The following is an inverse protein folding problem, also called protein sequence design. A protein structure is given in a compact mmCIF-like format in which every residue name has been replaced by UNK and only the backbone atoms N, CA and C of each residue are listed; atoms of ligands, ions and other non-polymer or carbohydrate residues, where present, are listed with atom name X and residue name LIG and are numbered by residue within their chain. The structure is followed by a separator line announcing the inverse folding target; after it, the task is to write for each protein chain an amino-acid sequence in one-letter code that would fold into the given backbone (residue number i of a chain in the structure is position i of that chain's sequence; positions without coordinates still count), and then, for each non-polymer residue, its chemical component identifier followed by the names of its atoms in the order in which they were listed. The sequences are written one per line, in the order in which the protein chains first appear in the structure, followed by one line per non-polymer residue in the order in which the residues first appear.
data_IF_675305260706
#
_entry.id   IF_675305260706
#
_cell.length_a   1.000
_cell.length_b   1.000
_cell.length_c   1.000
_cell.angle_alpha   90.00
_cell.angle_beta   90.00
_cell.angle_gamma   90.00
#
_symmetry.space_group_name_H-M   'P 1'
#
loop_
_entity.id
_entity.type
_entity.pdbx_description
1 polymer ?
#
# COMPACT_ATOMS: atom_id res chain seq x y z
N UNK A 1 9.36 22.94 100.43
CA UNK A 1 8.08 23.59 99.11
C UNK A 1 9.44 24.10 97.99
N UNK A 2 9.14 23.34 97.03
CA UNK A 2 9.54 23.16 95.81
C UNK A 2 8.59 24.16 95.00
N UNK A 3 9.06 24.97 94.20
CA UNK A 3 8.25 26.04 93.47
C UNK A 3 8.81 25.48 92.04
N UNK A 4 7.35 25.24 91.23
CA UNK A 4 7.62 24.81 90.16
C UNK A 4 7.48 26.31 88.95
N UNK A 5 8.42 26.34 88.21
CA UNK A 5 8.15 27.50 87.14
C UNK A 5 7.45 26.99 86.13
N UNK A 6 6.17 27.71 85.98
CA UNK A 6 5.49 27.28 84.37
C UNK A 6 6.74 27.82 83.49
N UNK A 7 6.92 27.20 82.27
CA UNK A 7 7.44 27.78 81.27
C UNK A 7 6.10 28.22 80.19
N UNK A 8 6.69 29.37 79.29
CA UNK A 8 5.11 30.09 78.50
C UNK A 8 5.01 29.18 77.51
N UNK A 9 3.30 29.05 77.79
CA UNK A 9 2.56 28.20 76.67
C UNK A 9 2.23 28.48 74.99
N UNK A 10 2.18 30.12 75.49
CA UNK A 10 2.31 31.00 73.60
C UNK A 10 3.50 31.08 72.89
N UNK A 11 4.48 30.35 73.24
CA UNK A 11 5.21 30.03 72.57
C UNK A 11 4.93 28.66 71.59
N UNK A 12 4.49 27.61 72.05
CA UNK A 12 4.44 26.44 71.68
C UNK A 12 2.79 26.26 70.68
N UNK A 13 1.98 27.47 71.13
CA UNK A 13 1.15 27.31 70.21
C UNK A 13 1.54 28.15 69.17
N UNK A 14 2.47 29.27 68.85
CA UNK A 14 2.86 29.86 67.39
C UNK A 14 3.31 28.78 66.56
N UNK A 15 4.43 27.91 67.59
CA UNK A 15 5.15 26.60 66.59
C UNK A 15 3.99 25.95 65.82
N UNK A 16 3.30 25.77 66.62
CA UNK A 16 2.11 24.15 65.77
C UNK A 16 1.39 24.88 65.12
N UNK A 17 0.90 26.35 64.91
CA UNK A 17 0.27 26.82 63.73
C UNK A 17 1.14 27.10 62.34
N UNK A 18 2.46 27.11 62.53
CA UNK A 18 2.97 27.50 61.71
C UNK A 18 3.65 26.34 60.63
N UNK A 19 3.81 25.25 61.48
CA UNK A 19 4.19 24.54 61.53
C UNK A 19 3.21 23.70 59.97
N UNK A 20 1.22 23.77 60.75
CA UNK A 20 0.23 22.96 59.95
C UNK A 20 0.27 24.27 58.51
N UNK A 21 0.91 25.25 58.64
CA UNK A 21 0.28 26.09 57.65
C UNK A 21 1.55 26.34 56.21
N UNK A 22 2.45 26.24 56.67
CA UNK A 22 3.95 25.11 56.21
C UNK A 22 3.81 23.36 55.22
N UNK A 23 3.31 23.12 56.11
CA UNK A 23 2.62 21.51 56.10
C UNK A 23 1.70 21.73 54.64
N UNK A 24 0.40 22.53 55.04
CA UNK A 24 -0.61 22.51 53.93
C UNK A 24 -0.05 23.42 53.09
N UNK A 25 0.48 24.27 52.74
CA UNK A 25 1.20 25.16 51.61
C UNK A 25 2.05 24.21 50.57
N UNK A 26 3.16 23.63 51.61
CA UNK A 26 4.02 22.27 50.57
C UNK A 26 3.15 21.22 49.99
N UNK A 27 2.11 20.58 51.14
CA UNK A 27 0.83 20.02 50.37
C UNK A 27 0.53 20.17 48.89
N UNK A 28 -0.32 21.59 48.83
CA UNK A 28 -1.28 22.38 47.94
C UNK A 28 -0.30 22.89 46.73
N UNK A 29 0.82 22.85 47.23
CA UNK A 29 1.81 23.50 45.94
C UNK A 29 1.75 22.32 45.35
N UNK A 30 2.24 20.65 46.01
CA UNK A 30 2.37 19.45 45.50
C UNK A 30 1.39 18.84 44.65
N UNK A 31 -0.04 18.91 45.11
CA UNK A 31 -1.06 18.56 44.72
C UNK A 31 -1.33 19.18 42.96
N UNK A 32 -1.28 20.85 43.33
CA UNK A 32 -1.70 21.42 42.00
C UNK A 32 -0.41 20.90 40.98
N UNK A 33 1.07 21.32 41.33
CA UNK A 33 1.65 20.59 40.30
C UNK A 33 1.51 19.15 39.23
N UNK A 34 1.11 18.05 40.48
CA UNK A 34 0.69 16.59 40.39
C UNK A 34 -0.56 16.79 39.19
N UNK A 35 -1.26 17.87 39.75
CA UNK A 35 -3.17 17.55 38.74
C UNK A 35 -2.39 18.32 37.30
N UNK A 36 -1.00 19.39 37.26
CA UNK A 36 -0.69 19.81 36.10
C UNK A 36 -0.26 18.87 35.13
N UNK A 37 0.57 17.93 36.22
CA UNK A 37 1.10 16.82 35.15
C UNK A 37 0.40 16.00 35.02
N UNK A 38 -0.40 15.73 35.49
CA UNK A 38 -1.73 14.14 34.88
C UNK A 38 -2.29 15.10 34.05
N UNK A 39 -2.62 15.91 34.06
CA UNK A 39 -3.69 16.97 32.56
C UNK A 39 -2.86 16.77 31.39
N UNK A 40 -1.35 17.06 31.67
CA UNK A 40 -0.02 16.98 30.65
C UNK A 40 -0.69 15.75 30.00
N UNK A 41 -0.04 14.83 30.91
CA UNK A 41 -0.16 13.09 30.52
C UNK A 41 -1.43 12.82 30.02
N UNK A 42 -2.30 12.95 30.41
CA UNK A 42 -3.89 12.42 29.55
C UNK A 42 -3.90 13.02 28.21
N UNK A 43 -3.51 14.62 28.29
CA UNK A 43 -3.66 14.98 26.47
C UNK A 43 -2.53 14.05 25.86
N UNK A 44 -1.32 13.74 26.17
CA UNK A 44 -0.18 12.96 25.54
C UNK A 44 -1.12 11.59 25.50
N UNK A 45 -1.55 10.97 26.35
CA UNK A 45 -1.93 9.33 26.28
C UNK A 45 -3.09 9.87 24.98
N UNK A 46 -4.23 10.70 24.98
CA UNK A 46 -5.36 10.91 24.13
C UNK A 46 -4.97 10.86 22.78
N UNK A 47 -4.14 11.91 22.32
CA UNK A 47 -3.79 12.18 21.31
C UNK A 47 -1.92 10.88 20.67
N UNK A 48 -2.23 10.00 21.23
CA UNK A 48 -1.34 8.62 20.91
C UNK A 48 -2.32 7.73 20.66
N UNK A 49 -3.31 7.81 21.06
CA UNK A 49 -4.53 6.86 20.82
C UNK A 49 -5.20 7.58 19.03
N UNK A 50 -5.39 8.24 19.49
CA UNK A 50 -6.05 9.09 18.54
C UNK A 50 -5.27 8.59 17.37
N UNK A 51 -3.52 9.12 17.14
CA UNK A 51 -2.14 8.90 16.34
C UNK A 51 -2.49 7.44 16.08
N UNK A 52 -2.80 6.57 16.68
CA UNK A 52 -2.57 4.80 16.40
C UNK A 52 -3.93 4.91 15.62
N UNK A 53 -4.88 5.20 16.13
CA UNK A 53 -6.32 5.04 15.04
C UNK A 53 -6.25 5.74 14.06
N UNK A 54 -5.79 6.54 13.30
CA UNK A 54 -5.44 7.43 12.19
C UNK A 54 -4.93 6.39 11.01
N UNK A 55 -4.11 5.09 12.07
CA UNK A 55 -3.67 4.00 10.69
C UNK A 55 -4.99 3.12 10.29
N UNK A 56 -5.90 2.76 11.23
CA UNK A 56 -7.06 1.83 10.39
C UNK A 56 -7.94 3.18 9.48
N UNK A 57 -7.76 3.95 9.42
CA UNK A 57 -8.61 4.92 8.93
C UNK A 57 -7.86 5.33 7.60
N UNK A 58 -6.74 5.16 7.67
CA UNK A 58 -5.94 5.44 6.20
C UNK A 58 -5.57 4.16 5.54
N UNK A 59 -6.12 3.34 6.39
CA UNK A 59 -5.75 1.78 5.31
C UNK A 59 -7.34 1.47 5.10
N UNK A 60 -8.27 2.04 5.58
CA UNK A 60 -9.70 2.03 4.80
C UNK A 60 -9.79 2.81 3.37
N UNK A 61 -8.92 4.12 3.25
CA UNK A 61 -8.54 4.95 2.30
C UNK A 61 -7.68 4.24 1.08
N UNK A 62 -6.90 3.14 1.20
CA UNK A 62 -6.09 2.33 0.75
C UNK A 62 -7.12 1.62 0.01
N UNK A 63 -7.62 0.74 1.26
CA UNK A 63 -8.94 -0.31 0.34
C UNK A 63 -9.84 0.37 -0.62
N UNK A 64 -9.97 1.70 -0.39
CA UNK A 64 -11.08 2.13 -1.32
C UNK A 64 -10.44 2.29 -2.85
N UNK A 65 -9.33 3.02 -2.57
CA UNK A 65 -8.41 3.35 -4.18
C UNK A 65 -7.84 1.79 -4.48
N UNK A 66 -7.43 0.64 -3.83
CA UNK A 66 -7.18 -0.91 -4.56
C UNK A 66 -8.44 -0.89 -5.35
N UNK A 67 -9.64 -1.27 -5.05
CA UNK A 67 -10.76 -1.20 -5.66
C UNK A 67 -11.51 -0.54 -6.46
N UNK A 68 -11.16 0.90 -6.50
CA UNK A 68 -11.35 1.64 -7.50
C UNK A 68 -10.22 1.37 -8.85
N UNK A 69 -9.01 0.96 -8.31
CA UNK A 69 -7.91 0.87 -9.26
C UNK A 69 -8.45 -0.46 -9.89
N UNK A 70 -9.14 -1.91 -9.02
CA UNK A 70 -9.35 -2.94 -9.84
C UNK A 70 -10.06 -2.85 -10.80
N UNK A 71 -11.52 -2.20 -10.38
CA UNK A 71 -12.79 -1.90 -11.15
C UNK A 71 -12.54 -1.30 -12.93
N UNK A 72 -11.90 0.28 -12.45
CA UNK A 72 -11.75 1.30 -12.97
C UNK A 72 -10.54 1.54 -13.93
N UNK A 73 -9.61 0.66 -14.00
CA UNK A 73 -8.34 0.30 -14.76
C UNK A 73 -8.60 0.53 -16.47
N UNK A 74 -9.73 0.64 -16.60
CA UNK A 74 -9.93 0.41 -18.15
C UNK A 74 -10.95 1.93 -18.77
N UNK A 75 -11.54 1.91 -18.09
CA UNK A 75 -12.87 3.26 -18.38
C UNK A 75 -12.34 4.19 -17.74
N UNK A 76 -12.31 4.86 -16.72
CA UNK A 76 -11.68 6.24 -16.42
C UNK A 76 -11.28 6.23 -14.75
N UNK A 77 -10.50 7.06 -14.21
CA UNK A 77 -10.52 7.29 -12.74
C UNK A 77 -10.76 8.42 -11.73
N UNK A 78 -11.64 9.02 -12.75
CA UNK A 78 -12.45 10.25 -12.29
C UNK A 78 -14.03 9.69 -12.33
N UNK A 79 -14.04 8.33 -12.49
CA UNK A 79 -15.58 7.77 -12.00
C UNK A 79 -15.70 7.71 -10.42
N UNK A 80 -16.72 7.29 -10.75
CA UNK A 80 -17.26 7.08 -8.81
C UNK A 80 -17.33 8.08 -7.97
N UNK A 81 -17.71 9.30 -7.95
CA UNK A 81 -16.99 10.44 -7.69
C UNK A 81 -15.73 10.67 -7.26
N UNK A 82 -14.62 9.96 -7.78
CA UNK A 82 -13.32 10.64 -7.71
C UNK A 82 -13.52 12.12 -8.19
N UNK A 83 -12.52 13.22 -7.80
CA UNK A 83 -12.51 14.27 -8.26
C UNK A 83 -10.63 14.11 -8.71
N UNK A 84 -10.12 15.02 -10.21
CA UNK A 84 -9.44 15.42 -10.49
C UNK A 84 -8.54 16.44 -10.03
N UNK A 85 -7.54 16.18 -9.45
CA UNK A 85 -6.46 17.32 -9.25
C UNK A 85 -5.29 17.47 -9.32
N UNK A 86 -4.76 18.57 -9.74
CA UNK A 86 -3.04 19.22 -10.09
C UNK A 86 -2.20 19.10 -8.80
N UNK A 87 -2.40 19.09 -7.78
CA UNK A 87 -1.79 19.21 -6.78
C UNK A 87 -2.22 18.34 -5.91
N UNK A 88 -1.37 17.89 -4.89
CA UNK A 88 -1.65 16.89 -3.55
C UNK A 88 -1.18 17.49 -2.22
N UNK A 89 -2.13 18.45 -1.44
CA UNK A 89 -1.53 18.40 -0.04
C UNK A 89 -0.95 17.27 1.04
N UNK A 90 -0.04 16.88 1.03
CA UNK A 90 0.20 15.76 2.42
C UNK A 90 0.40 16.53 3.94
N UNK A 91 0.18 17.58 4.17
CA UNK A 91 0.62 18.22 5.03
C UNK A 91 1.53 18.77 5.46
N UNK A 92 3.02 17.75 5.38
CA UNK A 92 3.82 17.64 5.33
C UNK A 92 4.69 18.57 3.78
N UNK A 93 4.34 17.46 2.90
CA UNK A 93 4.69 18.46 1.40
C UNK A 93 3.57 17.79 0.65
N UNK A 94 3.84 18.84 -0.52
CA UNK A 94 2.87 19.12 -1.48
C UNK A 94 3.70 18.30 -2.74
N UNK A 95 2.28 17.57 -3.47
CA UNK A 95 3.48 16.99 -4.57
C UNK A 95 2.51 17.60 -6.06
N UNK A 96 2.91 18.16 -7.25
CA UNK A 96 2.39 18.20 -8.24
C UNK A 96 2.39 16.78 -9.14
N UNK A 97 0.94 17.12 -9.46
CA UNK A 97 0.69 16.13 -10.76
C UNK A 97 -0.81 15.76 -11.14
N UNK A 98 -1.15 15.09 -11.94
CA UNK A 98 -2.67 14.63 -12.00
C UNK A 98 -2.90 13.69 -11.01
N UNK A 99 -3.69 14.32 -9.95
CA UNK A 99 -3.96 12.63 -9.16
C UNK A 99 -5.93 13.22 -9.03
N UNK A 100 -5.99 11.50 -8.95
CA UNK A 100 -7.35 11.21 -8.63
C UNK A 100 -7.73 11.22 -7.37
N UNK A 101 -8.69 11.90 -6.39
CA UNK A 101 -8.94 12.04 -5.49
C UNK A 101 -10.24 11.79 -4.83
N UNK A 102 -10.64 11.12 -3.60
CA UNK A 102 -11.93 10.61 -2.57
C UNK A 102 -11.12 11.52 -1.54
N UNK A 103 -12.55 11.80 -0.67
CA UNK A 103 -12.64 11.97 0.31
C UNK A 103 -13.53 11.58 1.05
N UNK A 104 -14.04 11.15 2.41
CA UNK A 104 -14.56 10.45 2.90
C UNK A 104 -14.71 10.97 4.62
N UNK A 105 -15.79 11.62 5.19
CA UNK A 105 -15.47 11.69 6.56
C UNK A 105 -16.87 10.54 7.24
N UNK A 106 -16.52 9.94 8.35
CA UNK A 106 -17.66 9.83 9.15
C UNK A 106 -17.58 10.19 10.65
N UNK A 107 -18.38 10.61 11.01
CA UNK A 107 -18.54 11.46 12.54
C UNK A 107 -16.84 12.32 12.58
N UNK A 108 -15.93 12.13 13.86
CA UNK A 108 -14.91 12.34 14.16
C UNK A 108 -13.66 11.97 13.35
N UNK A 109 -13.81 10.99 11.99
CA UNK A 109 -12.91 10.40 11.23
C UNK A 109 -12.90 10.75 10.11
N UNK A 110 -11.87 11.08 8.97
CA UNK A 110 -12.03 11.40 7.54
C UNK A 110 -10.50 10.80 7.52
N UNK A 111 -10.90 10.53 5.73
CA UNK A 111 -9.75 9.79 5.17
C UNK A 111 -10.00 10.73 3.78
N UNK A 112 -8.59 10.70 3.34
CA UNK A 112 -8.40 11.21 1.83
C UNK A 112 -7.82 10.18 1.63
N UNK A 113 -7.98 10.00 -0.18
CA UNK A 113 -7.09 9.29 -1.00
C UNK A 113 -6.87 9.56 -1.96
N UNK A 114 -5.30 9.48 -2.70
CA UNK A 114 -5.13 9.96 -3.93
C UNK A 114 -4.91 8.76 -4.83
N UNK A 115 -4.76 8.71 -6.04
CA UNK A 115 -3.90 7.58 -7.12
C UNK A 115 -3.62 8.76 -7.99
N UNK A 116 -2.13 8.79 -7.77
CA UNK A 116 -1.19 9.32 -9.42
C UNK A 116 -1.98 8.69 -10.61
N UNK A 117 -1.62 9.31 -11.57
CA UNK A 117 -2.05 9.19 -13.31
C UNK A 117 -0.45 8.23 -13.35
N UNK A 118 -0.33 7.02 -13.93
CA UNK A 118 0.14 5.80 -14.53
C UNK A 118 0.10 4.72 -14.56
N UNK A 119 0.68 4.08 -15.49
CA UNK A 119 0.17 2.73 -15.63
C UNK A 119 0.78 2.13 -14.77
N UNK A 120 1.90 2.22 -13.77
CA UNK A 120 2.13 1.98 -12.32
C UNK A 120 1.90 2.78 -11.26
N UNK A 121 0.12 2.93 -10.85
CA UNK A 121 -0.58 4.11 -9.83
C UNK A 121 0.62 3.88 -8.71
N UNK A 122 0.45 5.61 -8.34
CA UNK A 122 1.18 5.48 -6.35
C UNK A 122 -0.10 5.74 -5.98
N UNK A 123 -0.78 5.16 -4.53
CA UNK A 123 -1.71 5.51 -3.49
C UNK A 123 -1.16 6.46 -2.72
N UNK A 124 -1.84 7.51 -2.25
CA UNK A 124 -1.15 8.13 -0.90
C UNK A 124 -2.72 8.39 -0.17
N UNK A 125 -2.62 7.76 0.88
CA UNK A 125 -3.53 7.72 1.69
C UNK A 125 -3.43 8.73 2.91
N UNK A 126 -4.53 9.55 3.13
CA UNK A 126 -4.00 10.27 4.47
C UNK A 126 -5.25 10.06 5.85
N UNK A 127 -5.19 9.83 7.01
CA UNK A 127 -6.05 9.47 7.71
C UNK A 127 -6.23 10.31 9.17
N UNK A 128 -7.39 11.24 9.06
CA UNK A 128 -7.33 12.41 10.10
C UNK A 128 -8.17 11.74 11.48
N UNK A 129 -7.78 11.67 12.57
CA UNK A 129 -8.67 11.53 13.85
C UNK A 129 -9.10 12.71 14.52
N UNK A 130 -9.70 12.87 15.28
CA UNK A 130 -9.71 13.83 15.90
C UNK A 130 -9.14 13.55 17.58
N UNK A 131 -8.78 14.14 18.12
CA UNK A 131 -8.01 13.71 19.63
C UNK A 131 -9.56 14.04 20.37
N UNK A 132 -9.40 13.10 21.43
CA UNK A 132 -10.61 13.55 22.14
C UNK A 132 -10.35 14.40 23.23
N UNK A 133 -11.52 15.12 23.60
CA UNK A 133 -11.76 16.33 24.44
C UNK A 133 -11.06 17.54 23.61
N UNK A 134 -10.63 17.88 22.29
CA UNK A 134 -10.34 18.93 21.23
C UNK A 134 -10.62 18.90 20.43
N UNK A 135 -11.21 19.97 19.24
CA UNK A 135 -11.05 20.51 17.62
C UNK A 135 -10.29 19.91 16.98
N UNK A 136 -8.99 19.59 17.45
CA UNK A 136 -7.83 19.57 16.17
C UNK A 136 -8.03 17.91 16.26
N UNK A 137 -7.38 17.55 14.96
CA UNK A 137 -7.21 16.52 14.24
C UNK A 137 -5.37 16.05 14.19
N UNK A 138 -5.07 15.06 14.78
CA UNK A 138 -4.09 14.48 13.98
C UNK A 138 -3.93 13.17 12.86
N UNK A 139 -3.01 13.68 11.79
CA UNK A 139 -3.02 12.48 10.70
C UNK A 139 -1.61 11.66 10.45
N UNK A 140 -2.14 10.80 9.81
CA UNK A 140 -1.06 9.92 9.25
C UNK A 140 -1.24 9.88 7.86
N UNK A 141 0.04 9.62 7.00
CA UNK A 141 -0.09 9.59 5.68
C UNK A 141 1.00 8.34 5.13
N UNK A 142 0.12 7.47 4.05
CA UNK A 142 1.18 6.55 3.87
C UNK A 142 1.24 6.57 1.84
N UNK A 143 2.22 6.37 1.51
CA UNK A 143 2.10 5.99 -0.04
C UNK A 143 2.39 4.60 -0.17
N UNK A 144 1.75 4.22 -1.11
CA UNK A 144 1.73 2.63 -1.32
C UNK A 144 1.58 2.62 -3.22
N UNK A 145 3.36 1.59 -3.71
CA UNK A 145 3.23 1.85 -4.92
C UNK A 145 2.70 0.84 -5.39
N UNK A 146 1.58 0.77 -6.89
CA UNK A 146 1.17 -0.54 -6.99
C UNK A 146 1.69 -1.17 -8.31
N UNK A 147 1.72 -2.35 -8.59
CA UNK A 147 2.01 -2.85 -10.25
C UNK A 147 0.89 -3.33 -10.77
N UNK A 148 0.71 -3.29 -11.97
CA UNK A 148 -0.27 -4.18 -12.87
C UNK A 148 0.17 -5.40 -12.40
N UNK A 149 -0.28 -6.45 -11.93
CA UNK A 149 0.13 -7.96 -12.11
C UNK A 149 -1.48 -8.52 -13.23
N UNK A 150 -1.25 -9.10 -14.47
CA UNK A 150 -1.79 -9.94 -14.89
C UNK A 150 -2.52 -11.22 -14.68
N UNK A 151 -3.40 -11.56 -14.50
CA UNK A 151 -3.78 -12.48 -14.00
C UNK A 151 -3.57 -13.92 -14.79
N UNK A 152 -3.07 -13.75 -16.08
CA UNK A 152 -2.56 -14.22 -17.28
C UNK A 152 -1.28 -14.21 -17.55
N UNK A 153 -0.23 -13.53 -17.39
CA UNK A 153 1.07 -12.98 -17.59
C UNK A 153 2.18 -13.81 -19.34
N UNK A 154 1.22 -15.08 -19.05
CA UNK A 154 2.11 -15.98 -20.23
C UNK A 154 0.65 -16.84 -20.26
N UNK A 155 1.10 -17.26 -21.62
CA UNK A 155 0.06 -18.21 -22.62
C UNK A 155 0.15 -19.51 -21.94
N UNK A 156 0.72 -20.12 -21.55
CA UNK A 156 0.91 -21.10 -20.92
C UNK A 156 1.98 -21.26 -19.19
N UNK A 157 1.79 -21.66 -18.02
CA UNK A 157 2.46 -22.21 -17.12
C UNK A 157 2.18 -23.54 -16.59
N UNK A 158 3.40 -23.84 -16.28
CA UNK A 158 3.66 -25.71 -15.47
C UNK A 158 4.05 -25.42 -14.20
N UNK A 159 3.98 -25.94 -13.53
CA UNK A 159 4.72 -26.04 -11.98
C UNK A 159 6.08 -27.12 -12.79
N UNK A 160 5.98 -27.91 -13.07
CA UNK A 160 7.09 -28.73 -13.37
C UNK A 160 7.37 -28.87 -15.42
N UNK A 161 7.51 -29.64 -15.36
CA UNK A 161 7.77 -30.07 -16.98
C UNK A 161 6.79 -29.35 -18.21
N UNK A 162 7.05 -28.62 -19.51
CA UNK A 162 5.92 -28.76 -20.16
C UNK A 162 7.01 -28.83 -21.61
N UNK A 163 6.13 -29.92 -22.29
CA UNK A 163 6.70 -31.09 -23.31
C UNK A 163 5.81 -30.68 -25.02
N UNK A 164 6.63 -30.06 -25.54
CA UNK A 164 6.07 -29.73 -26.93
C UNK A 164 6.71 -30.15 -27.67
N UNK A 165 6.35 -32.31 -27.78
CA UNK A 165 7.22 -32.84 -28.40
C UNK A 165 6.25 -33.17 -30.00
N UNK A 166 4.47 -32.23 -30.02
CA UNK A 166 3.89 -32.35 -31.54
C UNK A 166 4.79 -31.34 -32.23
N UNK A 167 4.30 -31.49 -33.54
CA UNK A 167 4.39 -31.00 -34.80
C UNK A 167 3.55 -30.11 -34.75
N UNK A 168 3.80 -28.86 -35.25
CA UNK A 168 3.72 -27.39 -35.51
C UNK A 168 2.74 -27.25 -34.09
N UNK A 169 3.05 -27.21 -32.64
CA UNK A 169 2.31 -27.03 -31.75
C UNK A 169 3.31 -25.16 -31.85
N UNK A 170 1.60 -24.06 -31.84
CA UNK A 170 2.23 -22.81 -31.88
C UNK A 170 1.71 -22.00 -30.70
N UNK A 171 2.55 -21.20 -29.83
CA UNK A 171 2.18 -20.15 -28.77
C UNK A 171 1.89 -18.84 -29.29
N UNK A 172 0.74 -17.90 -29.06
CA UNK A 172 1.16 -16.35 -29.53
C UNK A 172 -0.14 -15.95 -28.90
N UNK A 173 -0.32 -14.36 -29.46
CA UNK A 173 -1.45 -13.90 -28.86
C UNK A 173 -2.14 -13.10 -29.71
N UNK A 174 -2.94 -12.84 -29.32
CA UNK A 174 -3.93 -11.13 -29.49
C UNK A 174 -4.86 -10.63 -28.94
N UNK A 175 -5.32 -9.41 -29.56
CA UNK A 175 -6.31 -8.58 -28.21
C UNK A 175 -7.81 -8.06 -29.26
N UNK A 176 -8.43 -8.75 -28.63
CA UNK A 176 -10.28 -9.09 -29.17
C UNK A 176 -10.41 -7.83 -29.05
N UNK A 177 -9.95 -6.34 -28.37
CA UNK A 177 -10.86 -5.40 -28.26
C UNK A 177 -10.16 -4.16 -29.49
N UNK A 178 -9.05 -4.77 -30.28
CA UNK A 178 -8.44 -3.90 -31.16
C UNK A 178 -8.57 -4.67 -32.09
N UNK A 179 -9.05 -3.53 -33.00
CA UNK A 179 -9.26 -4.20 -34.71
C UNK A 179 -8.05 -4.32 -35.64
N UNK A 180 -6.62 -3.89 -35.27
CA UNK A 180 -5.54 -3.99 -35.64
C UNK A 180 -5.05 -5.13 -35.19
N UNK A 181 -5.03 -5.89 -34.40
CA UNK A 181 -4.68 -7.46 -33.44
C UNK A 181 -5.84 -8.15 -33.72
N UNK A 182 -7.14 -8.21 -34.68
CA UNK A 182 -8.39 -9.13 -34.60
C UNK A 182 -8.93 -8.98 -35.30
N UNK A 183 -9.93 -9.96 -36.22
CA UNK A 183 -10.93 -9.45 -36.71
C UNK A 183 -12.48 -10.00 -36.28
N UNK A 184 -12.88 -8.30 -36.23
CA UNK A 184 -14.18 -8.76 -35.49
C UNK A 184 -13.89 -9.23 -34.07
N UNK A 185 -13.21 -8.89 -33.41
CA UNK A 185 -12.77 -9.97 -32.16
C UNK A 185 -12.45 -10.99 -31.70
N UNK A 186 -12.31 -11.82 -33.30
CA UNK A 186 -11.91 -12.77 -33.60
C UNK A 186 -10.39 -12.60 -33.58
N UNK A 187 -9.66 -14.04 -33.45
CA UNK A 187 -8.09 -14.35 -33.90
C UNK A 187 -8.12 -14.20 -35.57
N UNK A 188 -6.95 -13.19 -35.50
CA UNK A 188 -6.72 -13.50 -37.38
C UNK A 188 -5.16 -14.32 -37.23
N UNK A 189 -4.47 -14.62 -37.73
CA UNK A 189 -3.42 -15.45 -37.96
C UNK A 189 -2.47 -14.62 -38.50
N UNK A 190 -2.96 -13.27 -39.55
CA UNK A 190 -2.24 -12.60 -39.94
C UNK A 190 -2.01 -11.49 -39.05
N UNK A 191 -2.97 -11.14 -37.99
CA UNK A 191 -2.13 -9.63 -37.22
C UNK A 191 -2.10 -10.06 -35.62
N UNK A 192 -2.18 -11.67 -35.08
CA UNK A 192 -1.40 -12.31 -34.22
C UNK A 192 -0.45 -11.44 -33.80
N UNK A 193 0.18 -11.47 -32.68
CA UNK A 193 1.27 -11.07 -31.93
C UNK A 193 2.22 -11.59 -31.19
N UNK A 194 3.35 -11.04 -30.12
CA UNK A 194 4.38 -12.40 -30.09
C UNK A 194 4.31 -12.33 -28.29
N UNK A 195 3.46 -12.18 -27.61
CA UNK A 195 2.96 -12.60 -26.13
C UNK A 195 2.61 -13.86 -26.01
N UNK A 196 2.87 -14.57 -26.56
CA UNK A 196 2.45 -16.26 -26.56
C UNK A 196 3.41 -16.80 -25.72
N UNK A 197 3.71 -16.06 -24.61
CA UNK A 197 4.83 -16.82 -23.40
C UNK A 197 4.65 -17.76 -22.87
N UNK A 198 5.90 -18.69 -22.44
CA UNK A 198 5.37 -20.17 -21.57
C UNK A 198 6.21 -20.03 -21.19
N UNK A 199 6.02 -20.45 -19.46
CA UNK A 199 6.98 -20.71 -18.29
C UNK A 199 6.49 -22.28 -17.58
N UNK A 200 7.55 -21.93 -16.98
CA UNK A 200 7.93 -23.66 -15.56
C UNK A 200 8.46 -23.04 -14.59
N UNK A 201 8.06 -23.33 -13.41
CA UNK A 201 8.80 -23.10 -12.46
C UNK A 201 10.06 -24.00 -11.71
N UNK A 202 10.14 -25.45 -12.72
CA UNK A 202 11.20 -26.23 -12.63
C UNK A 202 12.11 -25.78 -12.91
N UNK A 203 13.44 -26.60 -11.75
CA UNK A 203 14.63 -26.15 -12.24
C UNK A 203 15.60 -27.12 -12.54
N UNK A 204 15.20 -28.11 -13.65
CA UNK A 204 16.26 -29.10 -13.91
C UNK A 204 16.35 -28.93 -15.90
N UNK A 205 17.43 -29.27 -16.12
CA UNK A 205 17.88 -28.93 -17.42
C UNK A 205 16.99 -30.20 -18.55
N UNK A 206 16.29 -29.16 -19.44
CA UNK A 206 15.35 -29.46 -20.53
C UNK A 206 13.90 -29.23 -19.67
N UNK A 207 13.27 -28.87 -18.76
CA UNK A 207 12.14 -28.62 -18.11
C UNK A 207 11.39 -27.97 -19.23
N UNK A 208 11.99 -27.43 -20.32
CA UNK A 208 10.98 -26.87 -20.87
C UNK A 208 11.17 -27.65 -22.27
N UNK A 209 10.98 -28.60 -22.91
CA UNK A 209 11.52 -29.13 -24.38
C UNK A 209 10.03 -28.43 -25.13
N UNK A 210 10.66 -27.73 -26.48
CA UNK A 210 10.59 -26.87 -27.76
C UNK A 210 10.92 -27.77 -28.78
N UNK A 211 9.93 -28.92 -28.92
CA UNK A 211 10.76 -29.98 -30.09
C UNK A 211 10.67 -29.29 -31.48
N UNK A 212 9.19 -29.59 -32.52
CA UNK A 212 9.09 -28.66 -33.53
C UNK A 212 7.92 -27.65 -33.23
N UNK A 213 7.78 -26.75 -32.03
CA UNK A 213 7.45 -25.92 -31.70
C UNK A 213 7.24 -24.47 -32.16
N UNK A 214 6.69 -23.75 -32.04
CA UNK A 214 6.57 -22.56 -32.48
C UNK A 214 6.26 -21.47 -31.34
N UNK A 215 7.21 -20.91 -30.59
CA UNK A 215 6.73 -19.99 -29.05
C UNK A 215 6.85 -18.37 -29.65
N UNK A 216 5.85 -17.73 -30.40
CA UNK A 216 6.02 -16.54 -29.91
C UNK A 216 6.04 -15.61 -29.27
N UNK A 217 7.00 -15.17 -28.25
CA UNK A 217 6.90 -14.93 -27.34
C UNK A 217 8.35 -15.30 -26.39
N UNK A 218 8.37 -15.22 -25.31
CA UNK A 218 9.48 -15.70 -24.05
C UNK A 218 9.41 -16.97 -23.54
N UNK A 219 10.33 -17.71 -23.65
CA UNK A 219 10.36 -18.99 -22.54
C UNK A 219 10.73 -18.47 -21.15
N UNK A 220 10.40 -18.87 -19.93
CA UNK A 220 10.91 -18.50 -18.84
C UNK A 220 11.00 -19.84 -17.70
N UNK A 221 11.98 -20.14 -16.81
CA UNK A 221 11.81 -21.50 -16.20
C UNK A 221 12.24 -20.70 -14.64
N UNK A 222 12.42 -21.87 -13.77
CA UNK A 222 12.53 -21.80 -12.35
C UNK A 222 14.36 -22.02 -12.33
N UNK A 223 15.05 -21.43 -11.10
CA UNK A 223 16.25 -21.07 -11.23
C UNK A 223 16.92 -22.86 -11.35
N UNK A 224 17.97 -22.58 -11.92
CA UNK A 224 18.54 -24.07 -12.48
C UNK A 224 17.78 -24.75 -13.63
N UNK A 225 16.90 -24.24 -14.12
CA UNK A 225 15.98 -25.13 -15.43
C UNK A 225 16.58 -24.58 -16.78
N UNK A 226 16.55 -25.16 -17.77
CA UNK A 226 16.90 -24.55 -19.10
C UNK A 226 16.19 -24.96 -20.15
N UNK A 227 15.73 -25.07 -20.96
CA UNK A 227 15.22 -24.94 -22.33
C UNK A 227 16.08 -25.89 -23.11
N UNK A 228 15.38 -26.35 -24.08
CA UNK A 228 15.87 -27.59 -24.71
C UNK A 228 14.83 -27.28 -26.06
N UNK A 229 16.20 -27.61 -26.68
CA UNK A 229 15.26 -26.85 -28.33
C UNK A 229 15.24 -28.39 -29.28
N UNK A 230 14.36 -28.60 -30.49
CA UNK A 230 14.68 -29.77 -31.32
C UNK A 230 14.89 -28.78 -32.57
N UNK A 231 15.56 -29.43 -33.18
CA UNK A 231 15.80 -28.85 -35.36
C UNK A 231 14.99 -28.17 -35.80
N UNK A 232 13.65 -28.37 -35.64
CA UNK A 232 12.46 -26.97 -36.34
C UNK A 232 12.02 -26.41 -34.83
N UNK A 233 12.42 -26.50 -33.51
CA UNK A 233 11.76 -25.28 -32.77
C UNK A 233 12.40 -23.78 -32.29
N UNK A 234 11.82 -23.37 -31.83
CA UNK A 234 11.79 -21.65 -31.47
C UNK A 234 11.05 -20.72 -30.70
N UNK A 235 11.86 -20.01 -30.07
CA UNK A 235 11.06 -19.32 -29.24
C UNK A 235 11.76 -17.67 -30.05
N UNK A 236 10.98 -16.99 -29.69
CA UNK A 236 11.29 -15.48 -30.31
C UNK A 236 10.06 -14.63 -30.68
N UNK A 237 10.23 -13.17 -31.37
CA UNK A 237 9.26 -12.35 -32.11
C UNK A 237 8.97 -13.17 -33.23
N UNK A 238 8.12 -12.64 -33.88
CA UNK A 238 7.03 -13.43 -35.08
C UNK A 238 8.08 -13.11 -36.75
N UNK A 239 8.98 -11.85 -36.35
CA UNK A 239 9.73 -11.29 -37.36
C UNK A 239 10.91 -11.97 -37.19
N UNK A 240 11.16 -12.62 -36.36
CA UNK A 240 12.60 -13.47 -35.94
C UNK A 240 12.67 -14.58 -36.29
N UNK A 241 11.56 -15.50 -36.28
CA UNK A 241 11.03 -16.82 -36.63
C UNK A 241 10.45 -16.91 -38.20
N UNK A 242 10.40 -16.26 -38.72
CA UNK A 242 10.47 -16.33 -40.27
C UNK A 242 11.49 -16.91 -40.63
N UNK A 243 13.05 -16.56 -40.32
CA UNK A 243 14.49 -16.83 -40.85
C UNK A 243 14.99 -17.39 -39.94
N UNK A 244 15.17 -17.57 -38.51
CA UNK A 244 15.79 -18.55 -37.46
C UNK A 244 15.26 -18.92 -37.22
N UNK A 245 16.18 -20.43 -36.59
CA UNK A 245 15.99 -21.19 -35.29
C UNK A 245 16.52 -21.52 -34.14
N UNK A 246 16.27 -21.35 -33.07
CA UNK A 246 16.73 -21.33 -31.80
C UNK A 246 15.95 -20.66 -31.12
N UNK A 247 16.66 -20.02 -29.61
CA UNK A 247 16.27 -18.84 -29.16
C UNK A 247 17.04 -17.15 -28.88
#
# INVERSE_FOLDING_TARGET
MKTRRFAPQSAQAGGALVYTLVSSAVLGVSMASYLGLVSTQNQSVMRSIAWNHAVGVLEGGVEEALMHLNQNHASSLASQGWTTQSSLDLGVTNLTGTFYVKERSHDEVRYRVAISSGSAPTIYSQGWVRVPSSTNEVFRVVRVTTLSDGMWMKAMVAKEQIDMNGQNVMTDSFDSSNPLYSTGGQYDPLKARDNGDVATNGGIEGILTVGNADIYGRASTGPGGTVSLGPGGGIGSRAWRTSNNGV
#
